data_IF_895058394879
#
_entry.id   IF_895058394879
#
_cell.length_a   1.000
_cell.length_b   1.000
_cell.length_c   1.000
_cell.angle_alpha   90.00
_cell.angle_beta   90.00
_cell.angle_gamma   90.00
#
_symmetry.space_group_name_H-M   'P 1'
#
loop_
_entity.id
_entity.type
_entity.pdbx_description
1 polymer ?
#
# COMPACT_ATOMS: atom_id res chain seq x y z
N UNK A 1 -6.48 -12.69 -27.15
CA UNK A 1 -5.79 -13.23 -25.45
C UNK A 1 -5.66 -12.23 -24.26
N UNK A 2 -6.53 -11.83 -23.75
CA UNK A 2 -6.30 -10.49 -22.75
C UNK A 2 -7.49 -11.16 -21.61
N UNK A 3 -7.15 -12.22 -20.83
CA UNK A 3 -7.96 -12.35 -19.33
C UNK A 3 -7.21 -11.55 -18.64
N UNK A 4 -7.57 -10.36 -18.48
CA UNK A 4 -7.41 -9.44 -17.41
C UNK A 4 -8.13 -10.45 -16.45
N UNK A 5 -7.16 -10.68 -14.99
CA UNK A 5 -7.41 -11.58 -14.12
C UNK A 5 -9.00 -10.63 -13.25
N UNK A 6 -9.75 -11.63 -13.69
CA UNK A 6 -11.11 -10.71 -12.63
C UNK A 6 -10.54 -10.39 -11.35
N UNK A 7 -11.17 -9.53 -10.72
CA UNK A 7 -10.69 -8.70 -9.56
C UNK A 7 -11.38 -9.70 -8.56
N UNK A 8 -10.24 -10.28 -8.06
CA UNK A 8 -10.27 -10.56 -6.64
C UNK A 8 -10.73 -9.60 -5.27
N UNK A 9 -11.78 -9.95 -5.01
CA UNK A 9 -12.51 -8.66 -3.76
C UNK A 9 -11.43 -8.24 -3.48
N UNK A 10 -11.43 -6.76 -3.59
CA UNK A 10 -10.24 -5.93 -3.05
C UNK A 10 -11.18 -5.62 -1.78
N UNK A 11 -10.89 -6.41 -0.98
CA UNK A 11 -10.59 -6.29 0.84
C UNK A 11 -9.46 -4.29 0.47
N UNK A 12 -9.91 -3.27 0.61
CA UNK A 12 -8.94 -2.12 0.65
C UNK A 12 -8.23 -2.61 2.09
N UNK A 13 -6.63 -2.57 2.06
CA UNK A 13 -6.12 -2.34 2.84
C UNK A 13 -6.56 -1.17 3.80
N UNK A 14 -7.62 -0.96 4.23
CA UNK A 14 -7.78 -0.20 5.52
C UNK A 14 -6.47 -0.11 6.56
N UNK A 15 -5.96 0.83 5.74
CA UNK A 15 -4.17 1.52 7.29
C UNK A 15 -5.34 2.89 7.31
N UNK A 16 -5.61 2.87 8.37
CA UNK A 16 -5.19 4.28 8.62
C UNK A 16 -4.02 3.70 9.14
N UNK A 17 -2.64 4.29 8.61
CA UNK A 17 -1.65 4.34 9.42
C UNK A 17 -2.12 5.18 10.77
N UNK A 18 -1.89 4.77 11.53
CA UNK A 18 -2.64 5.47 12.86
C UNK A 18 -0.54 6.04 13.32
N UNK A 19 -0.58 7.13 12.91
CA UNK A 19 0.77 7.72 12.75
C UNK A 19 0.86 7.48 14.61
N UNK A 20 1.68 6.55 15.00
CA UNK A 20 1.56 6.32 16.52
C UNK A 20 2.27 7.20 17.18
N UNK A 21 1.99 7.69 17.85
CA UNK A 21 2.68 9.27 18.28
C UNK A 21 4.26 8.97 18.60
N UNK A 22 5.69 9.54 18.19
CA UNK A 22 6.54 9.62 18.56
C UNK A 22 6.34 9.28 20.02
N UNK A 23 7.16 8.54 20.85
CA UNK A 23 6.80 7.86 22.30
C UNK A 23 7.85 8.90 22.83
N UNK A 24 6.85 10.16 23.75
CA UNK A 24 7.46 11.23 24.55
C UNK A 24 8.62 10.79 25.57
N UNK A 25 9.02 9.59 25.97
CA UNK A 25 9.81 9.49 26.79
C UNK A 25 10.34 7.93 26.86
N UNK A 26 10.74 7.63 27.74
CA UNK A 26 11.41 6.22 27.59
C UNK A 26 10.74 4.75 27.19
N UNK A 27 11.17 4.08 25.89
CA UNK A 27 10.44 3.10 25.88
C UNK A 27 10.49 2.29 26.75
N UNK A 28 9.44 1.15 27.76
CA UNK A 28 9.51 0.26 28.42
C UNK A 28 9.51 -0.95 27.30
N UNK A 29 10.92 -1.98 27.39
CA UNK A 29 10.62 -2.65 26.49
C UNK A 29 9.38 -4.27 27.01
N UNK A 30 8.73 -4.39 25.63
CA UNK A 30 7.46 -5.72 26.09
C UNK A 30 8.24 -6.58 26.92
N UNK A 31 7.63 -7.74 27.48
CA UNK A 31 7.84 -8.21 27.91
C UNK A 31 7.75 -9.69 26.94
N UNK A 32 8.21 -11.13 27.34
CA UNK A 32 8.80 -11.50 25.96
C UNK A 32 7.83 -12.06 25.46
N UNK A 33 6.62 -12.72 26.34
CA UNK A 33 5.09 -13.21 25.95
C UNK A 33 4.64 -12.35 25.17
N UNK A 34 4.73 -10.64 25.73
CA UNK A 34 3.58 -9.92 24.94
C UNK A 34 4.72 -9.87 23.55
N UNK A 35 5.38 -9.67 23.28
CA UNK A 35 6.58 -9.71 21.94
C UNK A 35 5.75 -10.60 21.31
N UNK A 36 6.34 -12.11 21.47
CA UNK A 36 5.87 -13.49 20.98
C UNK A 36 4.56 -13.19 20.40
N UNK A 37 3.30 -12.81 21.42
CA UNK A 37 1.77 -12.54 20.87
C UNK A 37 2.02 -11.58 19.14
N UNK A 38 2.72 -10.43 19.53
CA UNK A 38 2.78 -9.64 18.90
C UNK A 38 3.50 -10.22 17.21
N UNK A 39 4.46 -11.03 17.43
CA UNK A 39 5.15 -11.70 16.32
C UNK A 39 3.94 -12.45 15.71
N UNK A 40 3.71 -13.49 16.33
CA UNK A 40 2.62 -14.01 16.13
C UNK A 40 1.09 -13.81 15.29
N UNK A 41 0.62 -12.09 15.32
CA UNK A 41 -0.43 -11.93 15.24
C UNK A 41 -0.01 -11.19 13.67
N UNK A 42 0.91 -10.33 13.55
CA UNK A 42 1.48 -10.15 12.66
C UNK A 42 1.91 -10.95 11.10
N UNK A 43 2.25 -12.23 11.98
CA UNK A 43 2.89 -13.03 11.05
C UNK A 43 1.65 -13.96 9.93
N UNK A 44 0.28 -13.82 11.03
CA UNK A 44 -0.91 -14.62 10.74
C UNK A 44 -1.79 -13.44 9.71
N UNK A 45 -1.23 -12.10 9.87
CA UNK A 45 -2.39 -10.85 9.19
C UNK A 45 -1.59 -10.65 8.23
N UNK A 46 0.09 -10.75 7.92
CA UNK A 46 0.92 -10.95 6.73
C UNK A 46 0.55 -11.99 5.69
N UNK A 47 0.40 -13.26 5.84
CA UNK A 47 0.22 -14.56 5.51
C UNK A 47 -1.19 -14.39 5.13
N UNK A 48 -2.30 -14.08 5.62
CA UNK A 48 -3.68 -13.51 5.23
C UNK A 48 -3.58 -12.83 4.30
N UNK A 49 -2.53 -12.40 3.70
CA UNK A 49 -2.79 -11.04 2.87
C UNK A 49 -1.96 -11.81 1.28
N UNK A 50 -1.18 -12.72 1.55
CA UNK A 50 -0.19 -13.71 0.19
C UNK A 50 -1.63 -13.97 -0.61
N UNK A 51 -1.15 -13.62 -2.02
CA UNK A 51 -2.00 -14.44 -2.99
C UNK A 51 -1.89 -15.69 -3.56
N UNK A 52 -2.88 -16.75 -3.58
CA UNK A 52 -2.74 -17.86 -3.98
C UNK A 52 -1.19 -18.50 -4.63
N UNK A 53 -1.10 -17.29 -5.42
CA UNK A 53 0.08 -17.65 -6.33
C UNK A 53 1.33 -17.86 -5.32
N UNK A 54 1.31 -16.89 -4.00
CA UNK A 54 2.44 -16.96 -3.26
C UNK A 54 3.21 -15.41 -3.07
N UNK A 55 2.60 -14.80 -4.17
CA UNK A 55 3.53 -13.30 -4.15
C UNK A 55 2.27 -12.88 -2.91
N UNK A 56 3.21 -11.64 -2.89
CA UNK A 56 2.44 -10.37 -1.96
C UNK A 56 1.86 -8.92 -2.76
N UNK A 57 1.26 -8.23 -2.74
CA UNK A 57 0.87 -7.12 -3.44
C UNK A 57 0.44 -6.47 -2.72
N UNK A 58 1.06 -4.86 -2.44
CA UNK A 58 0.60 -3.67 -1.83
C UNK A 58 0.43 -2.21 -2.78
N UNK A 59 -0.33 -1.30 -2.16
CA UNK A 59 0.09 -0.09 -3.21
C UNK A 59 1.58 0.67 -2.82
N UNK A 60 1.90 1.16 -3.72
CA UNK A 60 3.08 1.31 -3.92
C UNK A 60 3.10 3.06 -4.23
N UNK A 61 3.10 3.71 -2.87
CA UNK A 61 3.08 5.16 -2.78
C UNK A 61 4.45 5.48 -3.00
N UNK A 62 4.45 6.68 -4.48
CA UNK A 62 5.44 6.99 -4.77
C UNK A 62 5.09 8.74 -5.10
N UNK A 63 5.76 9.18 -5.05
CA UNK A 63 6.08 10.72 -4.64
C UNK A 63 5.33 11.06 -6.38
N UNK A 64 5.02 12.74 -6.43
CA UNK A 64 4.28 13.79 -7.23
C UNK A 64 5.04 13.35 -8.21
N UNK A 65 6.48 13.04 -8.79
CA UNK A 65 7.34 13.39 -9.61
C UNK A 65 6.87 12.40 -11.38
N UNK A 66 6.23 11.07 -10.54
CA UNK A 66 5.63 10.46 -11.73
C UNK A 66 4.50 10.39 -12.10
N UNK A 67 3.41 10.98 -11.18
CA UNK A 67 2.89 11.36 -11.70
C UNK A 67 2.48 12.91 -12.88
N UNK A 68 3.65 13.89 -12.47
CA UNK A 68 3.35 15.33 -12.98
C UNK A 68 4.38 14.62 -14.47
N UNK A 69 5.16 14.14 -14.44
CA UNK A 69 5.98 13.61 -15.92
C UNK A 69 5.00 12.83 -16.59
N UNK A 70 4.26 12.36 -16.37
CA UNK A 70 3.63 11.48 -16.82
C UNK A 70 1.88 12.52 -17.58
N UNK A 71 1.85 13.36 -16.64
CA UNK A 71 1.12 14.66 -17.15
C UNK A 71 1.64 15.26 -18.27
N UNK A 72 2.73 15.68 -18.36
CA UNK A 72 3.62 16.41 -18.85
C UNK A 72 3.85 15.43 -20.65
N UNK A 73 4.11 14.16 -20.32
CA UNK A 73 4.26 13.48 -21.60
C UNK A 73 2.98 13.40 -22.19
N UNK A 74 1.47 13.31 -21.59
CA UNK A 74 0.28 13.20 -22.21
C UNK A 74 0.29 14.31 -23.11
N UNK A 75 0.62 15.57 -22.68
CA UNK A 75 0.77 16.98 -23.50
C UNK A 75 1.25 16.90 -24.97
N UNK A 76 2.82 16.42 -24.45
CA UNK A 76 3.78 16.35 -25.83
C UNK A 76 3.25 15.31 -26.41
N UNK A 77 2.20 14.57 -26.25
CA UNK A 77 1.75 13.42 -27.48
C UNK A 77 1.05 13.88 -28.12
N UNK A 78 0.40 15.11 -27.31
CA UNK A 78 -1.44 15.50 -28.18
C UNK A 78 -2.80 14.05 -27.28
N UNK A 79 -1.96 13.69 -25.91
CA UNK A 79 -3.14 12.33 -25.44
C UNK A 79 -3.56 12.83 -24.55
N UNK A 80 -3.89 14.09 -24.08
CA UNK A 80 -4.63 14.61 -22.53
C UNK A 80 -5.72 14.38 -22.35
N UNK A 81 -5.96 13.28 -21.50
CA UNK A 81 -7.19 13.23 -20.59
C UNK A 81 -7.47 14.11 -19.56
N UNK A 82 -7.98 15.27 -19.65
CA UNK A 82 -8.62 16.45 -18.96
C UNK A 82 -9.57 15.57 -17.68
N UNK A 83 -10.25 14.95 -17.44
CA UNK A 83 -10.70 14.27 -16.30
C UNK A 83 -9.27 13.44 -15.38
N UNK A 84 -8.41 13.01 -15.83
CA UNK A 84 -7.13 12.00 -15.11
C UNK A 84 -6.34 13.44 -14.48
N UNK A 85 -6.21 14.18 -15.53
CA UNK A 85 -5.33 15.72 -15.03
C UNK A 85 -5.56 16.50 -13.66
N UNK A 86 -7.72 16.91 -14.23
CA UNK A 86 -7.73 17.24 -12.89
C UNK A 86 -7.64 16.47 -11.73
N UNK A 87 -7.67 15.38 -11.47
CA UNK A 87 -7.54 14.12 -10.59
C UNK A 87 -5.77 14.14 -10.29
N UNK A 88 -4.81 14.12 -10.64
CA UNK A 88 -3.84 14.26 -10.33
C UNK A 88 -3.28 15.25 -9.70
#
# INVERSE_FOLDING_TARGET
>A
MAGWLAPARRRPLRAPARQRPAPAGPVALPGVEALERAIADARAALLGQQACDGYWMGLLEADVTITAEYCLLQHLLGRVDRRRERKA
#
